data_IF_000448189776
#
_entry.id   IF_000448189776
#
_cell.length_a   1.000
_cell.length_b   1.000
_cell.length_c   1.000
_cell.angle_alpha   90.00
_cell.angle_beta   90.00
_cell.angle_gamma   90.00
#
_symmetry.space_group_name_H-M   'P 1'
#
loop_
_entity.id
_entity.type
_entity.pdbx_description
1 polymer ?
#
# COMPACT_ATOMS: atom_id res chain seq x y z
N UNK A 1 6.69 -35.01 -17.07
CA UNK A 1 6.79 -33.69 -16.39
C UNK A 1 5.49 -33.67 -16.65
N UNK A 2 4.71 -32.90 -15.55
CA UNK A 2 3.21 -32.38 -15.73
C UNK A 2 3.32 -30.89 -15.55
N UNK A 3 2.97 -30.38 -16.51
CA UNK A 3 3.07 -28.48 -17.07
C UNK A 3 1.69 -28.46 -15.94
N UNK A 4 1.35 -27.37 -15.99
CA UNK A 4 0.49 -26.35 -15.17
C UNK A 4 0.34 -25.26 -16.26
N UNK A 5 -0.94 -24.98 -17.03
CA UNK A 5 -1.24 -24.14 -17.23
C UNK A 5 -1.85 -22.77 -16.55
N UNK A 6 -1.47 -21.51 -16.62
CA UNK A 6 -2.10 -20.19 -16.26
C UNK A 6 -2.05 -19.14 -16.95
N UNK A 7 -2.74 -17.86 -16.63
CA UNK A 7 -2.66 -16.59 -17.43
C UNK A 7 -1.78 -16.12 -16.79
N UNK A 8 -1.33 -16.03 -15.80
CA UNK A 8 -0.36 -15.26 -15.10
C UNK A 8 -0.16 -15.92 -13.81
N UNK A 9 1.47 -16.01 -13.82
CA UNK A 9 2.38 -16.27 -12.79
C UNK A 9 2.84 -15.09 -11.78
N UNK A 10 2.76 -15.23 -10.55
CA UNK A 10 2.92 -14.05 -9.51
C UNK A 10 3.96 -14.97 -8.51
N UNK A 11 5.54 -14.54 -8.80
CA UNK A 11 6.74 -14.73 -8.12
C UNK A 11 6.60 -14.01 -6.69
N UNK A 12 6.56 -14.75 -5.73
CA UNK A 12 6.57 -13.92 -4.54
C UNK A 12 5.42 -13.45 -3.93
N UNK A 13 5.39 -14.30 -2.39
CA UNK A 13 4.10 -13.89 -1.63
C UNK A 13 4.03 -12.86 -0.94
N UNK A 14 4.98 -11.74 -0.72
CA UNK A 14 4.77 -10.64 -0.27
C UNK A 14 3.64 -9.52 -1.07
N UNK A 15 3.72 -8.78 -0.03
CA UNK A 15 2.01 -7.27 -0.45
C UNK A 15 2.05 -6.99 -1.89
N UNK A 16 2.89 -7.23 -2.56
CA UNK A 16 3.28 -6.64 -3.77
C UNK A 16 2.92 -7.86 -4.72
N UNK A 17 3.39 -9.50 -4.39
CA UNK A 17 2.81 -10.06 -5.08
C UNK A 17 1.28 -10.61 -4.62
N UNK A 18 0.78 -10.73 -3.62
CA UNK A 18 -0.47 -10.60 -3.50
C UNK A 18 -1.46 -9.99 -3.63
N UNK A 19 -1.43 -8.35 -3.48
CA UNK A 19 -1.72 -7.99 -4.09
C UNK A 19 -1.61 -7.91 -5.83
N UNK A 20 -1.26 -8.04 -6.89
CA UNK A 20 -1.14 -8.49 -7.99
C UNK A 20 -2.25 -9.11 -8.50
N UNK A 21 -1.69 -10.96 -7.50
CA UNK A 21 -2.53 -12.06 -7.60
C UNK A 21 -4.11 -11.70 -7.44
N UNK A 22 -4.02 -10.96 -6.42
CA UNK A 22 -5.54 -10.33 -6.40
C UNK A 22 -6.54 -10.00 -7.02
N UNK A 23 -5.71 -9.13 -7.89
CA UNK A 23 -6.05 -7.92 -8.87
C UNK A 23 -6.09 -8.94 -10.21
N UNK A 24 -5.49 -9.72 -10.58
CA UNK A 24 -5.55 -10.36 -11.92
C UNK A 24 -6.61 -10.95 -12.05
N UNK A 25 -6.93 -12.00 -10.50
CA UNK A 25 -8.02 -12.78 -10.16
C UNK A 25 -9.22 -11.90 -10.10
N UNK A 26 -9.39 -10.92 -9.69
CA UNK A 26 -10.46 -9.78 -9.92
C UNK A 26 -10.91 -9.65 -11.34
N UNK A 27 -10.00 -9.23 -12.07
CA UNK A 27 -10.10 -9.18 -13.49
C UNK A 27 -10.14 -10.42 -14.30
N UNK A 28 -10.52 -11.74 -13.85
CA UNK A 28 -11.02 -12.95 -14.46
C UNK A 28 -9.87 -13.79 -14.66
N UNK A 29 -8.44 -13.41 -14.10
CA UNK A 29 -7.85 -14.59 -14.75
C UNK A 29 -7.29 -15.35 -14.04
N UNK A 30 -6.94 -16.88 -14.18
CA UNK A 30 -6.45 -17.80 -13.68
C UNK A 30 -5.08 -17.56 -13.18
N UNK A 31 -4.47 -17.37 -11.73
CA UNK A 31 -3.81 -16.97 -11.40
C UNK A 31 -2.61 -18.31 -10.36
N UNK A 32 -1.43 -18.47 -10.61
CA UNK A 32 -0.88 -18.84 -9.75
C UNK A 32 0.44 -17.75 -9.14
N UNK A 33 0.52 -18.71 -7.56
CA UNK A 33 1.39 -17.71 -6.80
C UNK A 33 2.38 -18.47 -6.42
N UNK A 34 3.72 -18.60 -6.34
CA UNK A 34 4.70 -19.50 -6.11
C UNK A 34 5.62 -18.60 -5.05
N UNK A 35 5.84 -19.75 -4.13
CA UNK A 35 6.95 -18.72 -2.76
C UNK A 35 7.74 -19.92 -2.79
N UNK A 36 9.31 -19.08 -2.51
CA UNK A 36 10.22 -20.01 -2.07
C UNK A 36 10.62 -20.24 -0.56
N UNK A 37 9.75 -19.89 0.06
CA UNK A 37 9.85 -20.16 1.40
C UNK A 37 9.13 -20.83 1.78
N UNK A 38 8.38 -21.59 3.25
CA UNK A 38 7.53 -22.39 3.42
C UNK A 38 6.67 -21.68 3.96
N UNK A 39 6.47 -20.28 4.30
CA UNK A 39 5.65 -19.21 4.96
C UNK A 39 5.74 -18.22 3.94
N UNK A 40 4.26 -17.90 3.30
CA UNK A 40 3.67 -16.76 2.63
C UNK A 40 3.52 -15.72 3.49
N UNK A 41 4.26 -14.61 2.39
CA UNK A 41 3.96 -13.12 2.97
C UNK A 41 4.95 -12.17 3.04
N UNK A 42 5.62 -13.01 2.76
CA UNK A 42 7.63 -12.02 2.85
C UNK A 42 7.19 -11.52 3.61
N UNK A 43 8.75 -10.20 3.57
CA UNK A 43 8.97 -9.24 4.50
C UNK A 43 7.66 -8.74 5.39
N UNK A 44 6.59 -8.25 4.25
CA UNK A 44 5.27 -7.75 4.46
C UNK A 44 4.72 -8.12 5.74
N UNK A 45 4.23 -9.54 6.08
CA UNK A 45 3.73 -10.39 7.09
C UNK A 45 4.64 -10.59 8.67
N UNK A 46 5.87 -10.13 8.46
CA UNK A 46 6.87 -9.87 9.83
C UNK A 46 7.10 -8.49 10.37
N UNK A 47 6.21 -7.35 9.51
CA UNK A 47 6.37 -5.85 9.72
C UNK A 47 5.43 -5.48 10.87
N UNK A 48 5.18 -4.93 11.00
CA UNK A 48 3.52 -3.91 11.75
C UNK A 48 2.90 -3.93 11.08
N UNK A 49 2.73 -3.98 9.36
CA UNK A 49 1.84 -3.73 8.46
C UNK A 49 1.19 -2.50 8.38
N UNK A 50 1.68 -1.53 8.74
CA UNK A 50 1.32 -0.44 8.51
C UNK A 50 1.39 -0.08 6.97
N UNK A 51 1.02 1.38 6.12
CA UNK A 51 1.07 1.37 5.32
C UNK A 51 0.56 2.79 5.14
N UNK A 52 1.78 4.01 4.34
CA UNK A 52 1.85 4.92 4.61
C UNK A 52 1.26 5.55 3.28
N UNK A 53 -0.47 6.07 3.43
CA UNK A 53 -1.05 6.07 2.25
C UNK A 53 -1.67 7.99 2.55
N UNK A 54 -1.11 9.10 2.06
CA UNK A 54 -1.42 10.13 2.19
C UNK A 54 -3.08 10.20 1.48
N UNK A 55 -3.88 11.18 2.11
CA UNK A 55 -4.83 11.41 1.56
C UNK A 55 -6.18 10.17 1.30
N UNK A 56 -5.69 9.37 2.55
CA UNK A 56 -6.46 7.65 2.03
C UNK A 56 -8.11 8.15 2.66
N UNK A 57 -8.89 7.64 1.83
CA UNK A 57 -10.71 7.56 2.26
C UNK A 57 -10.60 7.46 4.03
N UNK A 58 -10.18 7.01 5.36
CA UNK A 58 -10.39 6.95 6.10
C UNK A 58 -9.53 7.94 6.79
N UNK A 59 -8.94 8.82 6.48
CA UNK A 59 -8.16 10.31 6.75
C UNK A 59 -9.38 11.28 6.48
N UNK A 60 -9.75 11.15 5.50
CA UNK A 60 -10.46 12.11 4.73
C UNK A 60 -12.17 12.33 5.60
N UNK A 61 -12.60 10.90 5.80
CA UNK A 61 -13.86 10.35 6.29
C UNK A 61 -13.82 11.16 7.87
N UNK A 62 -12.44 10.73 8.47
CA UNK A 62 -12.68 11.72 9.82
C UNK A 62 -12.14 12.75 9.67
N UNK A 63 -12.16 13.80 8.94
CA UNK A 63 -11.61 15.03 8.54
C UNK A 63 -10.30 15.73 9.09
N UNK A 64 -9.22 14.65 8.37
CA UNK A 64 -8.03 15.08 8.37
C UNK A 64 -7.68 15.42 7.57
N UNK A 65 -7.02 16.70 7.30
CA UNK A 65 -6.99 17.35 6.17
C UNK A 65 -5.64 16.93 6.00
N UNK A 66 -5.22 16.80 4.72
CA UNK A 66 -4.03 16.23 4.16
C UNK A 66 -3.91 16.77 2.49
N UNK A 67 -3.18 16.88 1.67
CA UNK A 67 -2.75 17.24 0.38
C UNK A 67 -1.77 16.46 -0.33
N UNK A 68 -1.99 16.04 -1.59
CA UNK A 68 -0.40 15.42 -2.03
C UNK A 68 0.60 16.86 -2.53
N UNK A 69 0.47 17.61 -2.49
CA UNK A 69 1.01 18.51 -2.48
C UNK A 69 2.29 18.13 -1.20
N UNK A 70 1.71 18.62 -0.38
CA UNK A 70 2.69 18.44 1.19
C UNK A 70 3.07 16.53 1.69
N UNK A 71 2.36 15.75 0.95
CA UNK A 71 2.86 14.23 1.00
C UNK A 71 4.01 14.66 -0.24
N UNK A 72 4.18 15.10 -1.18
CA UNK A 72 5.17 14.99 -1.88
C UNK A 72 6.17 16.04 -1.70
N UNK A 73 6.59 16.85 -1.14
CA UNK A 73 7.41 17.93 -0.67
C UNK A 73 7.76 17.14 0.77
N UNK A 74 6.77 16.19 1.74
CA UNK A 74 7.55 15.65 3.04
C UNK A 74 8.32 14.21 1.84
N UNK A 75 8.07 13.52 1.04
CA UNK A 75 8.77 12.42 0.18
C UNK A 75 9.98 13.01 -0.31
N UNK A 76 10.13 14.27 -1.29
CA UNK A 76 11.21 15.35 -1.75
C UNK A 76 12.38 15.10 -0.08
N UNK A 77 12.02 15.71 0.80
CA UNK A 77 12.86 16.14 1.44
C UNK A 77 13.43 14.89 1.95
N UNK A 78 12.37 13.79 2.62
CA UNK A 78 13.19 12.24 2.71
C UNK A 78 13.79 11.46 1.99
N UNK A 79 13.74 11.34 0.75
CA UNK A 79 14.27 11.14 -0.14
C UNK A 79 15.59 11.35 -1.02
N UNK A 80 15.18 13.24 -1.23
CA UNK A 80 16.63 14.04 -1.21
C UNK A 80 17.39 13.51 -2.42
N UNK A 81 18.34 13.36 -2.72
CA UNK A 81 18.88 13.00 -4.03
C UNK A 81 18.42 11.29 -4.91
N UNK A 82 17.53 10.70 -4.26
CA UNK A 82 16.81 9.64 -4.79
C UNK A 82 15.75 9.67 -4.88
N UNK A 83 14.79 10.98 -5.16
CA UNK A 83 13.75 10.99 -5.14
C UNK A 83 13.40 11.06 -6.12
N UNK A 84 12.43 10.63 -6.86
CA UNK A 84 11.61 10.39 -8.37
C UNK A 84 10.29 10.81 -8.81
N UNK A 85 10.53 12.06 -8.66
CA UNK A 85 9.35 12.73 -8.87
C UNK A 85 8.15 11.95 -9.54
N UNK A 86 8.11 11.25 -10.66
CA UNK A 86 7.35 10.86 -11.47
C UNK A 86 6.44 9.52 -10.83
N UNK A 87 6.97 8.63 -10.02
CA UNK A 87 6.87 7.26 -9.55
C UNK A 87 6.56 8.05 -7.89
N UNK A 88 6.84 9.00 -7.71
CA UNK A 88 6.32 9.84 -6.16
C UNK A 88 4.60 9.91 -6.85
N UNK A 89 4.64 10.72 -7.78
CA UNK A 89 3.22 11.36 -8.32
C UNK A 89 2.35 10.27 -8.68
N UNK A 90 2.58 9.08 -9.07
CA UNK A 90 2.42 7.82 -9.41
C UNK A 90 1.55 7.38 -7.96
N UNK A 91 2.62 7.26 -7.00
CA UNK A 91 1.68 6.46 -5.79
C UNK A 91 0.89 7.45 -5.19
N UNK A 92 1.49 9.06 -4.71
CA UNK A 92 0.64 9.62 -4.46
C UNK A 92 -1.31 9.92 -5.31
N UNK A 93 -1.56 9.85 -6.63
CA UNK A 93 -2.49 9.41 -7.35
C UNK A 93 -3.13 8.06 -7.18
N UNK A 94 -2.59 7.46 -7.15
CA UNK A 94 -2.95 5.95 -7.18
C UNK A 94 -3.03 5.31 -5.72
N UNK A 95 -2.58 5.39 -4.65
CA UNK A 95 -2.53 4.55 -3.16
C UNK A 95 -4.37 5.08 -2.69
N UNK A 96 -4.93 6.14 -2.76
CA UNK A 96 -6.34 6.32 -1.77
C UNK A 96 -6.91 5.37 -3.15
N UNK A 97 -6.89 5.25 -3.91
CA UNK A 97 -8.12 4.59 -4.89
C UNK A 97 -7.45 2.84 -4.39
N UNK A 98 -6.06 2.47 -4.68
CA UNK A 98 -5.64 1.19 -3.93
C UNK A 98 -6.93 0.62 -2.73
N UNK A 99 -6.31 1.63 -2.01
CA UNK A 99 -7.32 1.82 -0.24
C UNK A 99 -8.84 0.63 -0.55
N UNK A 100 -9.48 1.86 -1.43
CA UNK A 100 -11.75 1.77 -2.02
C UNK A 100 -11.33 0.81 -2.56
N UNK A 101 -10.59 0.58 -3.57
CA UNK A 101 -10.39 -0.94 -4.29
C UNK A 101 -10.29 -2.37 -3.74
N UNK A 102 -9.00 -2.63 -2.77
CA UNK A 102 -9.32 -3.52 -1.92
C UNK A 102 -10.50 -4.07 -0.66
N UNK A 103 -10.82 -2.80 -0.50
CA UNK A 103 -12.12 -2.73 0.81
C UNK A 103 -13.37 -2.88 0.12
N UNK A 104 -13.53 -3.08 -1.23
CA UNK A 104 -14.50 -2.79 -1.87
C UNK A 104 -14.85 -4.53 -2.18
N UNK A 105 -13.47 -4.95 -2.90
CA UNK A 105 -13.65 -5.97 -3.39
C UNK A 105 -13.02 -6.95 -2.91
N UNK A 106 -12.59 -7.36 -1.42
CA UNK A 106 -12.18 -8.59 -0.74
C UNK A 106 -12.52 -8.13 0.63
N UNK A 107 -12.11 -8.96 1.82
CA UNK A 107 -12.43 -9.04 3.03
C UNK A 107 -11.05 -8.32 3.28
N UNK A 108 -10.22 -7.28 2.98
CA UNK A 108 -9.25 -6.65 3.41
C UNK A 108 -10.08 -5.72 3.90
N UNK A 109 -9.84 -5.15 5.29
CA UNK A 109 -10.10 -3.71 6.05
C UNK A 109 -9.24 -3.44 6.62
N UNK A 110 -8.74 -1.47 6.08
CA UNK A 110 -8.16 -0.98 7.15
C UNK A 110 -8.79 -0.38 8.34
N UNK A 111 -7.14 0.23 9.34
CA UNK A 111 -8.14 0.92 10.14
C UNK A 111 -6.78 2.26 9.89
N UNK A 112 -7.18 3.30 10.33
CA UNK A 112 -6.94 4.94 10.37
C UNK A 112 -6.07 4.71 11.87
N UNK A 113 -4.79 5.07 11.80
CA UNK A 113 -3.60 5.76 12.95
C UNK A 113 -4.07 7.08 12.92
N UNK A 114 -4.57 8.07 13.35
CA UNK A 114 -5.52 9.17 13.38
C UNK A 114 -4.30 9.90 14.34
N UNK A 115 -3.74 9.49 15.09
CA UNK A 115 -2.15 10.30 15.74
C UNK A 115 -0.99 9.36 15.48
N UNK A 116 -0.57 8.58 14.17
CA UNK A 116 0.06 7.93 14.07
C UNK A 116 0.81 9.17 13.23
N UNK A 117 1.98 9.89 13.57
CA UNK A 117 2.81 11.19 12.89
C UNK A 117 3.81 10.47 12.05
N UNK A 118 4.12 11.04 10.50
CA UNK A 118 5.23 10.79 9.93
C UNK A 118 6.22 10.53 11.03
N UNK A 119 7.35 10.00 10.43
CA UNK A 119 8.32 9.58 10.89
C UNK A 119 9.81 10.94 11.72
N UNK A 120 9.58 12.26 10.95
CA UNK A 120 9.99 13.21 10.94
C UNK A 120 9.18 14.50 10.83
N UNK A 121 9.00 14.27 11.82
CA UNK A 121 7.64 15.26 12.47
C UNK A 121 7.57 17.04 11.78
N UNK A 122 9.32 16.85 12.05
CA UNK A 122 9.69 18.12 12.12
C UNK A 122 10.10 18.90 10.31
N UNK A 123 9.63 17.71 9.99
CA UNK A 123 10.02 17.56 7.83
C UNK A 123 9.07 18.22 7.21
N UNK A 124 9.79 19.39 6.22
CA UNK A 124 8.55 19.72 5.39
C UNK A 124 7.56 19.36 4.32
N UNK A 125 6.09 19.21 5.22
CA UNK A 125 5.12 18.45 4.62
C UNK A 125 4.97 17.43 5.11
N UNK A 126 5.71 17.20 6.19
CA UNK A 126 4.83 16.46 7.46
C UNK A 126 4.04 16.58 8.25
N UNK A 127 2.84 15.13 8.70
CA UNK A 127 1.64 15.58 9.14
C UNK A 127 1.99 14.54 11.09
N UNK A 128 0.88 15.13 11.64
CA UNK A 128 0.75 14.65 13.02
C UNK A 128 0.04 13.04 13.22
N UNK A 129 -0.50 12.80 11.92
CA UNK A 129 -1.01 11.83 11.72
C UNK A 129 -2.06 11.43 10.64
N UNK A 130 -2.71 10.62 10.50
CA UNK A 130 -3.71 10.51 9.02
C UNK A 130 -3.09 9.76 7.70
N UNK A 131 -2.00 9.99 7.35
CA UNK A 131 -1.03 9.22 6.47
C UNK A 131 -1.19 7.64 6.67
N UNK A 132 -1.26 7.18 7.92
CA UNK A 132 -0.81 5.69 7.95
C UNK A 132 -2.16 5.19 8.03
N UNK A 133 -2.34 3.63 8.07
CA UNK A 133 -3.16 2.88 7.99
C UNK A 133 -2.96 1.32 8.01
N UNK A 134 -3.25 0.34 8.62
CA UNK A 134 -3.09 -1.00 8.94
C UNK A 134 -4.02 -1.41 9.02
N UNK A 135 -4.01 -2.98 8.05
CA UNK A 135 -4.55 -3.85 7.69
C UNK A 135 -5.42 -4.68 9.40
N UNK A 136 -6.70 -4.68 9.55
CA UNK A 136 -7.70 -4.81 10.25
C UNK A 136 -7.26 -6.03 10.65
N UNK A 137 -7.05 -6.93 11.66
CA UNK A 137 -7.15 -8.38 11.85
C UNK A 137 -8.53 -9.31 11.44
N UNK A 138 -8.57 -10.16 10.89
CA UNK A 138 -9.25 -11.12 10.24
C UNK A 138 -9.77 -11.64 11.72
#
# INVERSE_FOLDING_TARGET
MTAILTDTLVVGSGAGGLAAAVTARLGGLDVIVVEKEPLFGGASARSGGWLWIPCNPHARDAGIADSPAEARRYLQHEAANHFDGERVDAFLANGPEMVEFFEKNTAVKFVLGPAFSDYHPDAPGAKPGGRSIVAAPF
#
